data_IF_263005841461
#
_entry.id   IF_263005841461
#
_cell.length_a   1.000
_cell.length_b   1.000
_cell.length_c   1.000
_cell.angle_alpha   90.00
_cell.angle_beta   90.00
_cell.angle_gamma   90.00
#
_symmetry.space_group_name_H-M   'P 1'
#
loop_
_entity.id
_entity.type
_entity.pdbx_description
1 polymer ?
#
# COMPACT_ATOMS: atom_id res chain seq x y z
N UNK A 1 3.06 -44.89 -6.81
CA UNK A 1 2.74 -43.45 -6.62
C UNK A 1 2.57 -42.37 -7.98
N UNK A 2 1.71 -42.37 -8.88
CA UNK A 2 1.79 -41.68 -9.84
C UNK A 2 0.27 -41.56 -10.05
N UNK A 3 -0.38 -40.55 -10.08
CA UNK A 3 -1.82 -40.16 -10.63
C UNK A 3 -1.29 -38.89 -11.96
N UNK A 4 -1.42 -40.05 -13.20
CA UNK A 4 -1.89 -39.40 -14.15
C UNK A 4 -3.02 -38.38 -14.48
N UNK A 5 -3.22 -37.15 -14.77
CA UNK A 5 -4.33 -36.47 -14.55
C UNK A 5 -4.85 -36.45 -16.12
N UNK A 6 -5.92 -37.15 -16.75
CA UNK A 6 -6.85 -36.84 -18.30
C UNK A 6 -8.03 -36.79 -18.10
N UNK A 7 -8.71 -36.55 -19.21
CA UNK A 7 -10.37 -35.64 -18.64
C UNK A 7 -11.20 -36.10 -18.89
N UNK A 8 -12.69 -35.97 -17.99
CA UNK A 8 -13.71 -36.25 -18.82
C UNK A 8 -14.66 -34.77 -18.41
N UNK A 9 -14.67 -34.46 -19.98
CA UNK A 9 -15.70 -34.39 -20.98
C UNK A 9 -17.31 -34.16 -20.11
N UNK A 10 -17.90 -32.88 -20.67
CA UNK A 10 -19.35 -32.35 -20.87
C UNK A 10 -20.56 -33.24 -20.23
N UNK A 11 -21.05 -32.18 -19.45
CA UNK A 11 -22.59 -33.06 -19.22
C UNK A 11 -23.31 -31.88 -19.44
N UNK A 12 -24.11 -31.56 -20.52
CA UNK A 12 -25.05 -31.37 -21.19
C UNK A 12 -26.79 -31.56 -20.33
N UNK A 13 -27.52 -30.46 -20.71
CA UNK A 13 -28.70 -30.42 -20.59
C UNK A 13 -29.19 -30.42 -18.86
N UNK A 14 -29.77 -28.89 -18.61
CA UNK A 14 -31.19 -28.86 -19.03
C UNK A 14 -32.11 -29.27 -18.42
N UNK A 15 -33.01 -27.95 -17.81
CA UNK A 15 -34.48 -28.25 -17.99
C UNK A 15 -35.52 -27.75 -15.87
N UNK A 16 -36.10 -26.69 -16.76
CA UNK A 16 -37.48 -26.67 -16.35
C UNK A 16 -37.32 -24.75 -14.91
N UNK A 17 -37.90 -23.77 -15.66
CA UNK A 17 -39.18 -23.11 -15.02
C UNK A 17 -39.37 -23.97 -13.97
N UNK A 18 -39.10 -23.77 -12.30
CA UNK A 18 -39.92 -23.87 -11.37
C UNK A 18 -40.57 -22.84 -10.73
N UNK A 19 -41.88 -22.97 -10.20
CA UNK A 19 -42.62 -22.08 -9.80
C UNK A 19 -41.78 -21.50 -8.06
N UNK A 20 -41.88 -20.13 -7.76
CA UNK A 20 -41.22 -19.95 -6.83
C UNK A 20 -42.52 -19.94 -5.30
N UNK A 21 -42.11 -20.31 -4.26
CA UNK A 21 -42.76 -20.12 -3.16
C UNK A 21 -41.33 -19.84 -2.10
N UNK A 22 -41.59 -19.01 -0.98
CA UNK A 22 -41.12 -19.00 0.33
C UNK A 22 -39.74 -19.77 0.81
N UNK A 23 -38.61 -19.07 0.25
CA UNK A 23 -37.92 -18.67 1.64
C UNK A 23 -36.99 -17.10 1.99
N UNK A 24 -37.47 -16.40 2.57
CA UNK A 24 -37.22 -15.39 3.40
C UNK A 24 -36.60 -15.97 4.48
N UNK A 25 -35.42 -16.74 4.52
CA UNK A 25 -34.20 -16.36 5.33
C UNK A 25 -33.32 -15.06 5.39
N UNK A 26 -33.61 -14.02 5.76
CA UNK A 26 -32.68 -13.46 5.54
C UNK A 26 -31.89 -13.59 6.96
N UNK A 27 -30.69 -13.97 5.95
CA UNK A 27 -29.22 -14.03 6.36
C UNK A 27 -28.78 -12.75 6.81
N UNK A 28 -29.02 -12.54 7.86
CA UNK A 28 -28.36 -11.14 8.41
C UNK A 28 -26.80 -11.33 8.31
N UNK A 29 -25.90 -11.41 7.22
CA UNK A 29 -24.41 -11.08 8.11
C UNK A 29 -24.15 -10.44 9.20
N UNK A 30 -23.67 -10.93 9.63
CA UNK A 30 -22.89 -10.50 10.74
C UNK A 30 -22.56 -9.24 9.89
N UNK A 31 -22.95 -8.11 10.68
CA UNK A 31 -22.12 -6.90 10.52
C UNK A 31 -20.67 -7.01 10.66
N UNK A 32 -19.81 -6.73 10.22
CA UNK A 32 -18.14 -6.61 10.59
C UNK A 32 -18.41 -4.87 11.55
N UNK A 33 -17.88 -6.06 12.88
CA UNK A 33 -18.30 -4.87 13.76
C UNK A 33 -16.90 -4.04 13.40
N UNK A 34 -17.41 -2.26 12.97
CA UNK A 34 -16.40 -1.69 12.94
C UNK A 34 -15.70 -1.58 14.17
N UNK A 35 -14.83 -1.67 14.15
CA UNK A 35 -13.43 -1.35 15.21
C UNK A 35 -13.31 -0.20 15.12
N UNK A 36 -13.95 1.03 16.54
CA UNK A 36 -13.60 2.66 16.05
C UNK A 36 -12.15 2.38 15.75
N UNK A 37 -11.60 2.63 14.69
CA UNK A 37 -10.10 3.20 14.44
C UNK A 37 -10.30 4.74 15.05
N UNK A 38 -9.79 4.23 16.17
CA UNK A 38 -9.12 5.59 17.08
C UNK A 38 -7.95 6.09 16.07
N UNK A 39 -8.56 6.62 15.20
CA UNK A 39 -7.77 7.50 14.24
C UNK A 39 -6.81 9.05 15.11
N UNK A 40 -5.69 8.19 16.58
CA UNK A 40 -5.14 8.91 17.17
C UNK A 40 -4.90 10.59 16.15
N UNK A 41 -5.56 11.88 16.27
CA UNK A 41 -4.48 13.18 15.24
C UNK A 41 -3.19 13.25 15.74
N UNK A 42 -3.08 12.91 15.09
CA UNK A 42 -1.02 12.95 15.08
C UNK A 42 -1.14 14.43 14.83
N UNK A 43 0.23 14.65 16.17
CA UNK A 43 0.56 16.32 15.86
C UNK A 43 1.11 16.63 14.73
N UNK A 44 0.95 17.90 14.17
CA UNK A 44 1.55 18.50 13.11
C UNK A 44 2.93 17.71 12.72
N UNK A 45 3.83 17.81 14.06
CA UNK A 45 5.19 17.39 13.91
C UNK A 45 5.58 15.61 13.68
N UNK A 46 4.27 15.16 14.09
CA UNK A 46 4.39 13.53 13.80
C UNK A 46 4.08 13.60 12.73
N UNK A 47 3.36 13.93 11.62
CA UNK A 47 2.40 13.81 10.60
C UNK A 47 4.20 14.34 9.20
N UNK A 48 4.66 15.23 9.87
CA UNK A 48 6.00 15.33 9.20
C UNK A 48 6.86 14.07 9.39
N UNK A 49 7.23 13.26 10.56
CA UNK A 49 7.87 12.13 10.63
C UNK A 49 7.55 11.17 10.06
N UNK A 50 6.41 10.53 9.97
CA UNK A 50 5.92 9.80 9.38
C UNK A 50 6.41 10.40 7.70
N UNK A 51 6.00 11.52 6.97
CA UNK A 51 6.78 11.64 5.89
C UNK A 51 8.03 11.85 5.57
N UNK A 52 8.62 11.84 6.17
CA UNK A 52 9.93 11.22 6.28
C UNK A 52 11.07 9.96 5.90
N UNK A 53 9.66 8.95 6.97
CA UNK A 53 9.64 7.89 6.94
C UNK A 53 8.98 7.04 5.88
N UNK A 54 8.16 7.47 5.20
CA UNK A 54 7.51 6.95 4.11
C UNK A 54 8.86 7.49 2.99
N UNK A 55 9.20 8.48 2.77
CA UNK A 55 10.59 8.68 1.92
C UNK A 55 11.15 7.74 1.98
N UNK A 56 12.21 7.63 2.78
CA UNK A 56 13.15 6.76 3.32
C UNK A 56 12.92 5.51 2.48
N UNK A 57 11.53 4.95 2.72
CA UNK A 57 11.12 3.54 3.19
C UNK A 57 11.16 3.74 1.02
N UNK A 58 10.56 4.81 0.88
CA UNK A 58 10.58 4.65 -0.90
C UNK A 58 11.58 4.91 -1.49
N UNK A 59 12.79 5.48 -1.13
CA UNK A 59 14.02 5.10 -2.13
C UNK A 59 14.61 3.63 -1.23
N UNK A 60 14.93 3.03 -0.39
CA UNK A 60 15.04 1.85 0.00
C UNK A 60 14.37 1.05 -1.36
N UNK A 61 13.69 1.41 -1.05
CA UNK A 61 11.98 -0.10 -2.09
C UNK A 61 12.66 0.61 -3.39
N UNK A 62 13.09 1.96 -4.21
CA UNK A 62 13.24 2.00 -5.51
C UNK A 62 14.33 1.90 -5.89
N UNK A 63 15.74 1.56 -4.83
CA UNK A 63 16.43 1.14 -5.17
C UNK A 63 16.82 -0.34 -5.00
N UNK A 64 15.66 -1.26 -3.79
CA UNK A 64 15.59 -2.94 -4.00
C UNK A 64 14.74 -2.87 -5.61
N UNK A 65 14.20 -2.51 -6.21
CA UNK A 65 13.05 -2.54 -7.29
C UNK A 65 13.64 -2.39 -8.49
N UNK A 66 14.43 -1.26 -8.65
CA UNK A 66 14.96 -0.73 -10.08
C UNK A 66 16.35 -1.86 -10.56
N UNK A 67 16.87 -2.51 -9.55
CA UNK A 67 18.23 -2.61 -9.59
C UNK A 67 19.45 -1.52 -9.63
N UNK A 68 20.54 -2.23 -9.41
CA UNK A 68 21.37 -1.40 -9.22
C UNK A 68 22.05 0.11 -10.19
N UNK A 69 21.85 -0.40 -11.66
CA UNK A 69 22.13 0.91 -12.60
C UNK A 69 20.63 1.83 -13.10
N UNK A 70 19.69 1.72 -12.20
CA UNK A 70 18.45 2.65 -11.95
C UNK A 70 17.81 3.07 -10.54
N UNK A 71 18.57 1.99 -9.56
CA UNK A 71 18.80 2.70 -8.26
C UNK A 71 19.56 3.90 -8.07
N UNK A 72 20.64 3.85 -8.50
CA UNK A 72 21.88 4.85 -8.65
C UNK A 72 21.35 6.60 -9.79
N UNK A 73 20.61 6.20 -10.94
CA UNK A 73 19.97 7.18 -11.74
C UNK A 73 18.89 7.70 -10.72
N UNK A 74 18.10 6.81 -10.15
CA UNK A 74 16.84 7.55 -9.25
C UNK A 74 17.49 8.00 -7.89
N UNK A 75 18.55 7.43 -7.34
CA UNK A 75 19.09 8.27 -6.24
C UNK A 75 20.10 9.42 -6.28
N UNK A 76 20.08 10.00 -7.46
CA UNK A 76 21.00 11.24 -7.80
C UNK A 76 20.06 12.72 -7.87
N UNK A 77 18.44 12.13 -7.93
CA UNK A 77 17.39 13.33 -7.66
C UNK A 77 16.83 13.28 -6.02
N UNK A 78 17.23 12.31 -5.29
CA UNK A 78 16.86 12.23 -4.30
C UNK A 78 18.03 12.56 -3.07
N UNK A 79 17.04 13.37 -1.82
CA UNK A 79 18.45 13.57 -0.77
C UNK A 79 18.61 12.29 -0.38
N UNK A 80 19.53 12.04 0.42
CA UNK A 80 20.52 10.59 0.78
C UNK A 80 19.81 10.91 2.22
N UNK A 81 19.73 9.75 2.86
CA UNK A 81 20.00 9.75 4.66
C UNK A 81 20.68 10.47 5.38
N UNK A 82 21.67 10.58 5.00
CA UNK A 82 22.74 11.80 5.91
C UNK A 82 22.78 13.02 5.56
N UNK A 83 22.00 13.20 4.22
CA UNK A 83 21.53 14.93 4.59
C UNK A 83 20.24 15.32 4.86
N UNK A 84 19.32 14.11 4.74
CA UNK A 84 18.22 14.25 5.74
C UNK A 84 18.39 14.49 6.87
N UNK A 85 19.12 13.61 7.55
CA UNK A 85 19.35 13.51 9.41
C UNK A 85 20.24 15.25 9.46
N UNK A 86 20.62 15.56 9.04
CA UNK A 86 21.59 16.73 8.62
C UNK A 86 20.34 18.36 8.73
N UNK A 87 19.13 18.56 7.89
CA UNK A 87 18.17 18.84 7.20
C UNK A 87 16.90 19.06 8.74
N UNK A 88 17.03 17.59 8.74
CA UNK A 88 15.78 17.31 10.34
C UNK A 88 16.62 17.93 11.22
N UNK A 89 18.22 17.61 11.56
CA UNK A 89 18.48 18.49 12.92
C UNK A 89 18.45 19.94 12.77
N UNK A 90 18.80 20.49 11.54
CA UNK A 90 19.28 22.22 11.41
C UNK A 90 17.55 22.58 11.23
N UNK A 91 16.50 22.29 10.51
CA UNK A 91 14.91 22.68 10.12
C UNK A 91 13.84 22.15 11.05
N UNK A 92 14.36 21.00 11.68
CA UNK A 92 13.31 20.21 12.37
C UNK A 92 12.47 19.14 11.65
N UNK A 93 12.13 18.65 11.75
CA UNK A 93 10.98 17.18 11.03
C UNK A 93 9.98 18.01 9.81
N UNK A 94 9.52 18.73 10.16
CA UNK A 94 8.71 19.54 9.36
C UNK A 94 9.28 20.66 8.34
N UNK A 95 10.29 21.14 8.68
CA UNK A 95 11.22 21.70 8.13
C UNK A 95 11.75 20.91 6.66
N UNK A 96 12.53 19.94 6.90
CA UNK A 96 13.00 19.14 6.05
C UNK A 96 11.71 17.87 5.57
N UNK A 97 10.88 17.89 6.07
CA UNK A 97 10.14 17.24 5.03
C UNK A 97 9.05 18.32 4.16
N UNK A 98 9.39 19.89 4.42
CA UNK A 98 9.27 21.02 3.33
C UNK A 98 10.10 20.36 2.06
N UNK A 99 11.14 20.78 2.02
CA UNK A 99 12.59 20.86 1.64
C UNK A 99 12.50 19.47 0.15
N UNK A 100 11.91 17.93 1.08
CA UNK A 100 11.58 17.04 0.69
C UNK A 100 10.70 17.13 -0.86
N UNK A 101 9.63 17.87 -0.08
CA UNK A 101 8.56 18.15 -1.12
C UNK A 101 9.42 19.17 -2.16
N UNK A 102 9.99 20.42 -2.07
CA UNK A 102 10.09 21.04 -2.88
C UNK A 102 11.35 20.14 -3.80
N UNK A 103 12.08 19.84 -3.41
CA UNK A 103 12.90 18.66 -4.28
C UNK A 103 12.36 17.66 -5.00
N UNK A 104 11.41 17.44 -4.48
CA UNK A 104 10.17 16.43 -5.36
C UNK A 104 9.54 16.64 -6.47
N UNK A 105 9.04 18.84 -6.44
CA UNK A 105 8.24 18.67 -6.99
C UNK A 105 9.01 19.14 -8.19
N UNK A 106 10.17 19.50 -8.14
CA UNK A 106 11.05 19.88 -9.29
C UNK A 106 11.49 19.61 -10.24
N UNK A 107 10.78 18.08 -10.70
CA UNK A 107 11.07 17.16 -11.26
C UNK A 107 9.90 17.01 -12.49
#
# INVERSE_FOLDING_TARGET
MEMRVLPIKRVIFASMLGVGLMSAFAQQAPRPVATPEVSVPLTREERCRVEISNYLGTIQFLRWTAGQQIGDKVAKGYVSEMELDKLVAEKGPCGAAQVLKEKGATR
#
